data_IF_507494412284
#
_entry.id   IF_507494412284
#
_cell.length_a   1.000
_cell.length_b   1.000
_cell.length_c   1.000
_cell.angle_alpha   90.00
_cell.angle_beta   90.00
_cell.angle_gamma   90.00
#
_symmetry.space_group_name_H-M   'P 1'
#
loop_
_entity.id
_entity.type
_entity.pdbx_description
1 polymer ?
#
# COMPACT_ATOMS: atom_id res chain seq x y z
N UNK A 1 -6.46 1.24 8.24
CA UNK A 1 -7.03 0.05 8.91
C UNK A 1 -5.83 -0.93 8.39
N UNK A 2 -5.28 -0.94 7.70
CA UNK A 2 -4.41 -1.97 7.34
C UNK A 2 -2.95 -1.78 7.68
N UNK A 3 -2.54 -0.49 8.27
CA UNK A 3 -0.94 0.07 8.50
C UNK A 3 -0.86 -0.63 10.13
N UNK A 4 -2.17 -0.48 10.76
CA UNK A 4 -2.03 -0.63 11.93
C UNK A 4 -1.76 -2.80 12.69
N UNK A 5 -2.43 -2.96 11.62
CA UNK A 5 -2.37 -4.89 11.79
C UNK A 5 -0.75 -4.88 11.67
N UNK A 6 -0.32 -4.50 10.14
CA UNK A 6 1.24 -4.88 10.10
C UNK A 6 2.37 -4.08 10.95
N UNK A 7 1.52 -2.97 11.94
CA UNK A 7 2.50 -2.45 12.93
C UNK A 7 2.50 -3.79 14.39
N UNK A 8 1.46 -3.45 14.35
CA UNK A 8 0.75 -4.62 15.70
C UNK A 8 1.29 -6.15 15.78
N UNK A 9 1.75 -6.91 14.33
CA UNK A 9 2.65 -8.17 13.88
C UNK A 9 4.01 -7.75 14.20
N UNK A 10 4.53 -6.69 13.76
CA UNK A 10 5.98 -5.97 13.90
C UNK A 10 6.22 -6.28 15.48
N UNK A 11 5.43 -5.56 16.07
CA UNK A 11 5.40 -5.06 17.59
C UNK A 11 5.23 -6.31 18.42
N UNK A 12 4.45 -7.19 18.15
CA UNK A 12 4.27 -8.62 18.79
C UNK A 12 5.83 -9.58 18.77
N UNK A 13 6.13 -9.44 17.42
CA UNK A 13 7.83 -9.88 17.37
C UNK A 13 8.68 -8.78 17.86
N UNK A 14 8.66 -8.29 18.03
CA UNK A 14 9.67 -6.92 18.74
C UNK A 14 9.68 -7.42 20.24
N UNK A 15 8.69 -7.44 20.91
CA UNK A 15 8.41 -7.70 22.30
C UNK A 15 9.14 -8.88 22.55
N UNK A 16 8.99 -10.24 21.36
CA UNK A 16 9.57 -11.68 21.67
C UNK A 16 11.23 -11.28 22.05
N UNK A 17 11.77 -10.28 21.60
CA UNK A 17 13.15 -9.83 21.16
C UNK A 17 13.46 -8.83 22.79
N UNK A 18 12.63 -8.45 23.40
CA UNK A 18 12.54 -7.65 24.41
C UNK A 18 13.61 -6.31 23.98
N UNK A 19 12.51 -5.99 22.22
CA UNK A 19 12.60 -4.95 21.98
C UNK A 19 11.24 -3.88 22.70
N UNK A 20 11.35 -2.78 22.97
CA UNK A 20 10.38 -1.64 23.65
C UNK A 20 9.47 -1.06 22.08
N UNK A 21 8.54 -0.35 22.02
CA UNK A 21 7.58 -0.12 21.06
C UNK A 21 8.55 1.17 20.80
N UNK A 22 9.34 2.00 21.61
CA UNK A 22 10.36 3.12 21.47
C UNK A 22 11.34 2.78 20.26
N UNK A 23 12.00 1.57 20.82
CA UNK A 23 13.12 1.23 20.13
C UNK A 23 12.67 0.60 18.70
N UNK A 24 11.55 0.21 18.51
CA UNK A 24 10.88 -0.42 17.32
C UNK A 24 10.69 0.85 16.23
N UNK A 25 10.42 1.69 16.83
CA UNK A 25 9.84 3.28 16.44
C UNK A 25 11.35 3.93 15.41
N UNK A 26 12.22 3.80 16.51
CA UNK A 26 13.75 4.46 15.74
C UNK A 26 13.98 3.84 14.80
N UNK A 27 14.17 2.05 15.11
CA UNK A 27 15.03 1.39 13.90
C UNK A 27 13.52 1.63 12.81
N UNK A 28 12.05 1.74 12.57
CA UNK A 28 11.74 2.17 11.78
C UNK A 28 12.00 3.34 10.95
N UNK A 29 12.20 4.35 11.90
CA UNK A 29 12.59 5.83 11.55
C UNK A 29 14.26 5.68 10.47
N UNK A 30 15.00 5.08 11.28
CA UNK A 30 16.10 4.74 10.89
C UNK A 30 16.09 3.57 9.25
N UNK A 31 15.47 3.31 9.17
CA UNK A 31 15.28 1.92 7.89
C UNK A 31 14.83 3.46 6.97
N UNK A 32 14.02 3.81 7.21
CA UNK A 32 12.88 5.03 6.67
C UNK A 32 13.84 5.61 5.58
N UNK A 33 15.10 6.42 6.80
CA UNK A 33 15.87 7.30 6.10
C UNK A 33 16.95 6.94 5.29
N UNK A 34 17.72 5.35 5.72
CA UNK A 34 17.97 4.67 5.01
C UNK A 34 18.18 3.99 3.12
N UNK A 35 16.44 4.00 3.47
CA UNK A 35 16.13 3.83 2.06
C UNK A 35 15.42 4.84 1.72
N UNK A 36 15.04 6.05 1.94
CA UNK A 36 15.27 7.43 1.16
C UNK A 36 16.53 7.93 1.07
N UNK A 37 17.95 7.81 1.24
CA UNK A 37 18.74 8.25 1.28
C UNK A 37 19.55 7.22 -0.21
N UNK A 38 19.78 8.49 -1.41
CA UNK A 38 19.26 7.95 -2.45
C UNK A 38 18.34 7.71 -3.19
N UNK A 39 17.55 7.12 -2.61
CA UNK A 39 16.29 7.23 -3.39
C UNK A 39 15.58 8.75 -3.76
N UNK A 40 14.87 8.91 -4.63
CA UNK A 40 14.06 9.88 -5.22
C UNK A 40 12.71 9.25 -4.72
N UNK A 41 12.19 10.08 -3.50
CA UNK A 41 10.41 9.68 -3.27
C UNK A 41 9.79 9.77 -4.43
N UNK A 42 9.96 10.08 -5.32
CA UNK A 42 9.42 10.41 -7.01
C UNK A 42 9.30 9.02 -7.04
N UNK A 43 10.44 7.68 -7.28
CA UNK A 43 10.27 6.48 -7.35
C UNK A 43 9.43 5.55 -7.03
N UNK A 44 9.13 6.15 -5.39
CA UNK A 44 8.00 5.79 -4.84
C UNK A 44 6.89 5.80 -5.17
N UNK A 45 6.43 6.77 -5.25
CA UNK A 45 5.78 7.54 -5.67
C UNK A 45 5.35 7.26 -7.02
N UNK A 46 6.00 6.62 -7.75
CA UNK A 46 5.65 6.15 -9.25
C UNK A 46 5.14 4.78 -9.62
N UNK A 47 5.47 4.34 -8.63
CA UNK A 47 4.85 2.63 -8.25
C UNK A 47 3.67 2.88 -7.58
N UNK A 48 2.94 3.53 -6.59
CA UNK A 48 1.85 3.83 -6.00
C UNK A 48 0.90 4.83 -7.35
N UNK A 49 1.62 5.10 -7.71
CA UNK A 49 0.76 5.85 -8.72
C UNK A 49 0.48 4.89 -10.00
N UNK A 50 1.25 4.24 -10.52
CA UNK A 50 1.00 2.92 -11.75
C UNK A 50 0.06 2.21 -11.16
N UNK A 51 -0.11 1.92 -9.55
CA UNK A 51 -1.40 0.69 -9.05
C UNK A 51 -2.05 1.49 -9.03
N UNK A 52 -2.27 2.85 -8.63
CA UNK A 52 -3.68 3.63 -8.87
C UNK A 52 -4.45 3.63 -10.12
N UNK A 53 -3.63 4.26 -11.04
CA UNK A 53 -4.06 4.28 -12.27
C UNK A 53 -4.35 3.03 -12.93
N UNK A 54 -3.54 1.89 -12.80
CA UNK A 54 -4.28 0.44 -12.97
C UNK A 54 -5.42 0.29 -12.42
N UNK A 55 -5.93 0.08 -11.36
CA UNK A 55 -6.81 -0.04 -10.58
C UNK A 55 -8.27 1.03 -10.80
N UNK A 56 -7.84 2.20 -11.29
CA UNK A 56 -8.94 2.80 -11.88
C UNK A 56 -9.37 2.76 -13.40
N UNK A 57 -8.24 1.96 -14.42
CA UNK A 57 -8.50 1.11 -15.41
C UNK A 57 -9.45 0.25 -15.41
N UNK A 58 -9.01 -0.32 -14.49
CA UNK A 58 -9.89 -1.41 -14.44
C UNK A 58 -11.55 -1.76 -13.96
N UNK A 59 -11.68 -0.48 -12.79
CA UNK A 59 -12.76 -0.28 -12.20
C UNK A 59 -13.43 0.16 -13.90
N UNK A 60 -12.68 0.93 -14.36
CA UNK A 60 -14.03 1.63 -15.76
C UNK A 60 -14.00 0.97 -16.52
N UNK A 61 -13.25 -0.42 -16.88
CA UNK A 61 -13.34 -1.38 -18.33
C UNK A 61 -14.91 -2.10 -17.42
N UNK A 62 -14.64 -2.71 -15.93
CA UNK A 62 -15.82 -3.28 -15.42
C UNK A 62 -17.29 -2.55 -15.65
N UNK A 63 -17.35 -1.31 -14.95
CA UNK A 63 -17.92 -0.66 -15.44
C UNK A 63 -18.85 -0.06 -16.79
N UNK A 64 -17.86 -0.31 -17.71
CA UNK A 64 -18.04 -0.47 -19.24
C UNK A 64 -19.10 -1.60 -19.92
N UNK A 65 -18.11 -2.41 -19.04
CA UNK A 65 -18.91 -4.13 -19.84
C UNK A 65 -20.60 -4.42 -18.96
N UNK A 66 -20.51 -4.00 -17.84
CA UNK A 66 -21.93 -3.61 -16.98
C UNK A 66 -22.98 -2.74 -17.75
N UNK A 67 -22.39 -1.65 -18.20
CA UNK A 67 -22.91 -1.15 -18.84
C UNK A 67 -23.72 -1.31 -20.00
N UNK A 68 -22.85 -2.56 -21.10
CA UNK A 68 -23.03 -2.92 -22.46
C UNK A 68 -23.81 -4.02 -21.85
N UNK A 69 -23.75 -4.97 -21.20
CA UNK A 69 -24.82 -6.45 -20.53
C UNK A 69 -25.67 -5.29 -20.16
N UNK A 70 -26.10 -4.24 -19.67
CA UNK A 70 -27.62 -4.25 -19.21
C UNK A 70 -28.62 -3.21 -20.25
N UNK A 71 -27.50 -2.74 -21.42
CA UNK A 71 -28.16 -2.39 -23.22
C UNK A 71 -28.39 -4.33 -23.98
N UNK A 72 -27.49 -4.97 -23.81
CA UNK A 72 -27.64 -5.87 -24.58
C UNK A 72 -28.41 -7.05 -23.85
N UNK A 73 -29.22 -7.18 -22.58
CA UNK A 73 -30.27 -7.50 -21.88
C UNK A 73 -31.69 -6.99 -22.35
N UNK A 74 -31.68 -5.80 -22.57
CA UNK A 74 -33.21 -5.14 -22.84
C UNK A 74 -33.70 -5.17 -24.49
N UNK A 75 -33.07 -6.00 -25.01
CA UNK A 75 -33.86 -6.80 -26.60
C UNK A 75 -34.50 -7.94 -26.66
#
# INVERSE_FOLDING_TARGET
MHHDMLFDSLLAAARRRSITEGELMHMLDDEIARLADGARVHDYLRVIAIRRVRERLASHARAADAAHARRSGAR
#
